data_IF_655201007432
#
_entry.id   IF_655201007432
#
_cell.length_a   1.000
_cell.length_b   1.000
_cell.length_c   1.000
_cell.angle_alpha   90.00
_cell.angle_beta   90.00
_cell.angle_gamma   90.00
#
_symmetry.space_group_name_H-M   'P 1'
#
loop_
_entity.id
_entity.type
_entity.pdbx_description
1 polymer ?
#
# COMPACT_ATOMS: atom_id res chain seq x y z
N UNK A 1 21.25 4.48 19.47
CA UNK A 1 21.05 3.71 18.24
C UNK A 1 19.59 3.75 17.78
N UNK A 2 19.75 4.57 16.76
CA UNK A 2 18.57 4.87 15.68
C UNK A 2 17.54 3.63 15.79
N UNK A 3 16.52 3.40 16.07
CA UNK A 3 15.50 2.37 16.29
C UNK A 3 14.85 1.67 14.96
N UNK A 4 15.72 0.78 14.76
CA UNK A 4 15.11 0.28 13.39
C UNK A 4 13.47 -0.60 13.26
N UNK A 5 12.91 -0.42 12.02
CA UNK A 5 11.38 -0.69 12.52
C UNK A 5 11.32 -1.66 10.84
N UNK A 6 10.35 -2.77 11.03
CA UNK A 6 10.10 -3.52 9.93
C UNK A 6 8.57 -3.19 9.33
N UNK A 7 8.24 -3.85 7.94
CA UNK A 7 7.29 -3.61 7.65
C UNK A 7 6.01 -4.36 7.86
N UNK A 8 5.05 -3.72 8.70
CA UNK A 8 3.48 -3.80 8.53
C UNK A 8 2.49 -3.43 7.91
N UNK A 9 1.48 -4.24 7.59
CA UNK A 9 0.66 -4.34 6.68
C UNK A 9 -0.50 -4.52 7.99
N UNK A 10 -1.80 -3.86 7.85
CA UNK A 10 -2.97 -3.95 8.56
C UNK A 10 -3.68 -3.23 7.80
N UNK A 11 -4.83 -4.46 7.27
CA UNK A 11 -6.18 -3.99 6.71
C UNK A 11 -7.30 -3.53 7.67
N UNK A 12 -7.25 -2.39 7.24
CA UNK A 12 -8.02 -1.34 7.78
C UNK A 12 -9.58 -1.38 7.63
N UNK A 13 -9.96 -1.63 6.37
CA UNK A 13 -10.98 -1.17 5.55
C UNK A 13 -11.64 -2.33 4.54
N UNK A 14 -12.55 -2.90 4.51
CA UNK A 14 -13.11 -3.92 3.53
C UNK A 14 -14.86 -3.29 3.23
N UNK A 15 -15.16 -3.90 1.40
CA UNK A 15 -16.43 -3.33 1.86
C UNK A 15 -17.34 -4.60 2.13
N UNK A 16 -18.74 -3.90 2.43
CA UNK A 16 -19.55 -4.46 3.08
C UNK A 16 -20.67 -4.50 1.99
N UNK A 17 -21.16 -5.21 1.78
CA UNK A 17 -22.22 -5.35 0.41
C UNK A 17 -23.98 -6.23 1.39
N UNK A 18 -24.57 -5.19 0.62
CA UNK A 18 -26.30 -5.57 1.26
C UNK A 18 -27.00 -5.28 -0.23
N UNK A 19 -27.02 -6.81 -0.45
CA UNK A 19 -28.04 -6.89 -1.71
C UNK A 19 -29.54 -6.17 -1.75
N UNK A 20 -30.16 -5.45 -2.63
CA UNK A 20 -31.06 -4.89 -2.87
C UNK A 20 -31.90 -5.79 -3.07
N UNK A 21 -33.42 -6.11 -1.89
CA UNK A 21 -34.49 -7.28 -1.62
C UNK A 21 -35.18 -7.65 -2.84
N UNK A 22 -35.67 -6.48 -3.89
CA UNK A 22 -36.25 -6.37 -5.17
C UNK A 22 -36.10 -7.37 -6.37
N UNK A 23 -34.68 -7.56 -6.05
CA UNK A 23 -33.34 -7.97 -7.00
C UNK A 23 -33.90 -9.39 -7.08
N UNK A 24 -34.29 -10.27 -7.99
CA UNK A 24 -34.42 -11.46 -7.53
C UNK A 24 -32.97 -12.23 -8.24
N UNK A 25 -31.94 -12.15 -7.00
CA UNK A 25 -30.70 -12.65 -7.04
C UNK A 25 -29.77 -13.34 -5.97
N UNK A 26 -29.02 -14.00 -6.20
CA UNK A 26 -28.73 -14.43 -4.53
C UNK A 26 -27.00 -15.09 -5.00
N UNK A 27 -25.67 -15.13 -4.11
CA UNK A 27 -24.53 -15.57 -4.59
C UNK A 27 -24.40 -16.15 -3.39
N UNK A 28 -23.05 -16.97 -3.39
CA UNK A 28 -22.79 -17.73 -2.59
C UNK A 28 -21.11 -16.71 -2.17
N UNK A 29 -21.34 -15.91 -1.78
CA UNK A 29 -20.19 -14.61 -1.21
C UNK A 29 -20.57 -13.49 -0.99
N UNK A 30 -19.83 -12.83 -0.45
CA UNK A 30 -20.55 -11.42 0.72
C UNK A 30 -19.50 -10.57 0.27
N UNK A 31 -19.54 -9.57 0.71
CA UNK A 31 -19.02 -8.60 0.96
C UNK A 31 -18.26 -7.80 -0.43
N UNK A 32 -17.17 -7.31 -0.89
CA UNK A 32 -16.89 -6.25 -2.29
C UNK A 32 -16.66 -7.26 -3.24
N UNK A 33 -16.55 -8.77 -3.35
CA UNK A 33 -16.44 -9.81 -4.36
C UNK A 33 -17.50 -10.23 -4.99
N UNK A 34 -18.71 -10.00 -4.18
CA UNK A 34 -20.18 -10.32 -4.44
C UNK A 34 -21.11 -8.91 -4.71
N UNK A 35 -20.19 -7.41 -4.88
CA UNK A 35 -20.67 -6.75 -5.06
C UNK A 35 -20.09 -6.17 -6.31
N UNK A 36 -18.99 -6.80 -6.63
CA UNK A 36 -18.58 -6.98 -8.18
C UNK A 36 -19.46 -7.93 -9.09
N UNK A 37 -19.56 -9.21 -8.53
CA UNK A 37 -20.76 -9.89 -9.24
C UNK A 37 -22.10 -8.89 -9.52
N UNK A 38 -22.36 -8.98 -8.69
CA UNK A 38 -23.99 -7.52 -8.86
C UNK A 38 -23.65 -6.99 -9.70
N UNK A 39 -22.84 -5.64 -9.30
CA UNK A 39 -22.51 -5.07 -10.75
C UNK A 39 -22.32 -4.71 -12.12
N UNK A 40 -21.48 -6.72 -12.45
CA UNK A 40 -21.37 -7.01 -13.57
C UNK A 40 -22.66 -7.88 -14.29
N UNK A 41 -23.87 -8.26 -13.16
CA UNK A 41 -24.53 -9.02 -13.64
C UNK A 41 -25.74 -7.52 -14.00
N UNK A 42 -25.68 -6.26 -13.54
CA UNK A 42 -26.73 -5.40 -13.27
C UNK A 42 -26.77 -4.70 -15.26
N UNK A 43 -25.19 -4.66 -15.40
CA UNK A 43 -24.96 -4.27 -16.80
C UNK A 43 -25.93 -4.86 -18.11
N UNK A 44 -26.33 -6.55 -17.72
CA UNK A 44 -26.94 -7.20 -18.52
C UNK A 44 -28.55 -7.69 -18.08
N UNK A 45 -28.95 -7.54 -16.75
CA UNK A 45 -29.50 -7.70 -16.13
C UNK A 45 -29.50 -9.39 -15.76
N UNK A 46 -28.99 -9.90 -15.92
CA UNK A 46 -28.75 -11.55 -15.46
C UNK A 46 -28.62 -12.01 -14.72
N UNK A 47 -29.59 -11.95 -13.65
CA UNK A 47 -29.58 -12.50 -12.32
C UNK A 47 -29.79 -13.49 -12.27
N UNK A 48 -30.25 -14.50 -13.61
CA UNK A 48 -30.46 -15.55 -13.84
C UNK A 48 -29.23 -16.37 -14.01
N UNK A 49 -28.70 -17.63 -13.08
CA UNK A 49 -27.42 -18.65 -13.68
C UNK A 49 -27.49 -19.48 -14.34
N UNK A 50 -28.19 -19.68 -15.80
CA UNK A 50 -28.20 -20.51 -16.82
C UNK A 50 -26.81 -20.95 -17.06
N UNK A 51 -25.75 -20.44 -17.05
CA UNK A 51 -24.53 -21.32 -17.39
C UNK A 51 -23.64 -21.93 -15.59
N UNK A 52 -23.49 -23.43 -15.77
CA UNK A 52 -23.16 -23.85 -14.71
C UNK A 52 -21.63 -22.86 -14.24
N UNK A 53 -21.14 -22.62 -15.41
CA UNK A 53 -19.25 -22.11 -15.40
C UNK A 53 -19.49 -21.17 -14.48
N UNK A 54 -20.38 -20.08 -14.46
CA UNK A 54 -20.70 -18.49 -14.45
C UNK A 54 -21.75 -18.37 -13.35
N UNK A 55 -22.28 -19.83 -12.46
CA UNK A 55 -23.04 -19.65 -11.32
C UNK A 55 -22.58 -19.40 -10.39
N UNK A 56 -21.54 -19.62 -9.99
CA UNK A 56 -20.90 -19.15 -8.50
C UNK A 56 -20.07 -17.92 -8.43
N UNK A 57 -19.83 -17.31 -7.89
CA UNK A 57 -19.10 -16.16 -7.77
C UNK A 57 -17.63 -16.45 -8.20
N UNK A 58 -16.88 -17.33 -7.47
CA UNK A 58 -15.54 -17.45 -8.86
C UNK A 58 -15.92 -17.54 -9.64
N UNK A 59 -16.87 -18.57 -10.39
CA UNK A 59 -17.33 -18.51 -12.17
C UNK A 59 -16.92 -17.35 -12.73
N UNK A 60 -18.06 -16.52 -12.01
CA UNK A 60 -18.37 -15.02 -12.41
C UNK A 60 -17.40 -14.33 -12.52
N UNK A 61 -16.64 -14.25 -11.36
CA UNK A 61 -15.25 -13.03 -11.47
C UNK A 61 -14.25 -13.87 -12.57
N UNK A 62 -14.13 -15.12 -12.18
CA UNK A 62 -12.66 -15.64 -13.33
C UNK A 62 -13.13 -14.91 -14.71
N UNK A 63 -14.20 -15.45 -15.10
CA UNK A 63 -14.56 -14.68 -16.53
C UNK A 63 -14.81 -13.73 -16.48
N UNK A 64 -15.24 -12.76 -15.82
CA UNK A 64 -15.01 -11.23 -15.71
C UNK A 64 -13.77 -10.90 -16.30
N UNK A 65 -12.75 -11.24 -15.51
CA UNK A 65 -11.16 -10.96 -15.28
C UNK A 65 -10.39 -11.64 -16.83
N UNK A 66 -10.93 -12.92 -17.32
CA UNK A 66 -10.57 -13.23 -18.66
C UNK A 66 -11.21 -12.40 -19.80
N UNK A 67 -12.78 -12.21 -19.90
CA UNK A 67 -13.02 -10.80 -20.96
C UNK A 67 -12.40 -9.80 -20.82
N UNK A 68 -11.78 -9.23 -19.77
CA UNK A 68 -11.09 -8.42 -19.51
C UNK A 68 -12.43 -6.91 -19.17
N UNK A 69 -13.09 -7.55 -18.37
CA UNK A 69 -14.52 -6.49 -17.74
C UNK A 69 -13.94 -5.95 -16.81
N UNK A 70 -12.70 -5.07 -16.22
CA UNK A 70 -12.13 -5.15 -14.81
C UNK A 70 -12.87 -3.60 -14.88
N UNK A 71 -13.83 -2.97 -15.45
CA UNK A 71 -14.33 -1.48 -14.16
C UNK A 71 -15.47 -1.95 -13.36
N UNK A 72 -16.03 -3.13 -13.56
CA UNK A 72 -16.98 -3.82 -12.16
C UNK A 72 -15.85 -4.13 -11.19
N UNK A 73 -14.50 -4.60 -11.04
CA UNK A 73 -13.75 -4.41 -9.66
C UNK A 73 -13.69 -3.11 -9.10
N UNK A 74 -13.81 -2.31 -9.78
CA UNK A 74 -13.90 -0.88 -9.43
C UNK A 74 -14.70 -0.22 -7.95
N UNK A 75 -15.58 -1.00 -8.10
CA UNK A 75 -16.66 -1.06 -6.70
C UNK A 75 -16.35 -1.55 -5.22
N UNK A 76 -15.57 -2.39 -5.39
CA UNK A 76 -14.79 -3.23 -4.17
C UNK A 76 -13.91 -2.02 -4.00
N UNK A 77 -13.23 -2.08 -2.81
CA UNK A 77 -12.28 -1.30 -2.00
C UNK A 77 -11.81 -2.24 -0.64
N UNK A 78 -10.64 -2.14 -0.63
CA UNK A 78 -9.67 -2.18 0.44
C UNK A 78 -8.80 -1.28 1.03
N UNK A 79 -8.72 -1.15 2.41
CA UNK A 79 -7.50 -0.10 2.94
C UNK A 79 -6.78 -0.57 3.55
N UNK A 80 -5.80 -0.11 3.62
CA UNK A 80 -4.25 -0.66 4.88
C UNK A 80 -3.77 0.78 5.26
N UNK A 81 -3.33 0.57 6.59
CA UNK A 81 -2.66 0.88 7.34
C UNK A 81 -0.76 0.12 7.58
N UNK A 82 -0.04 1.07 6.70
CA UNK A 82 1.56 0.97 6.57
C UNK A 82 2.13 1.85 7.87
N UNK A 83 2.95 0.82 8.55
CA UNK A 83 3.94 1.39 9.13
C UNK A 83 5.47 0.17 8.86
N UNK A 84 6.21 1.41 9.58
CA UNK A 84 7.56 0.34 9.07
C UNK A 84 8.12 0.33 7.42
N UNK A 85 7.60 1.41 6.91
CA UNK A 85 7.99 1.65 5.37
C UNK A 85 8.65 2.80 5.29
N UNK A 86 9.66 2.99 4.53
CA UNK A 86 10.71 4.22 4.13
C UNK A 86 9.84 5.53 3.35
N UNK A 87 10.50 6.59 3.54
CA UNK A 87 10.34 7.31 2.19
C UNK A 87 10.31 7.50 0.91
N UNK A 88 11.58 6.83 1.11
CA UNK A 88 11.85 5.72 -0.67
C UNK A 88 10.42 5.21 -1.26
N UNK A 89 10.05 4.47 -0.45
CA UNK A 89 9.28 3.54 -1.00
C UNK A 89 7.87 3.91 -1.12
N UNK A 90 7.57 5.06 -0.08
CA UNK A 90 6.40 6.04 -0.25
C UNK A 90 6.46 7.05 -1.00
N UNK A 91 7.24 7.04 -2.00
CA UNK A 91 7.52 8.10 -3.06
C UNK A 91 6.93 7.63 -4.36
N UNK A 92 7.57 5.88 -4.29
CA UNK A 92 7.33 4.76 -5.56
C UNK A 92 5.92 5.05 -5.41
N UNK A 93 5.33 4.36 -4.07
CA UNK A 93 4.18 4.25 -3.98
C UNK A 93 2.94 5.03 -4.54
N UNK A 94 3.15 6.34 -3.98
CA UNK A 94 2.28 7.77 -4.05
C UNK A 94 2.32 7.92 -6.39
N UNK A 95 2.92 7.01 -6.46
CA UNK A 95 2.64 7.20 -8.66
C UNK A 95 1.44 6.70 -9.00
N UNK A 96 0.84 5.53 -7.76
CA UNK A 96 -0.06 5.18 -8.50
C UNK A 96 -1.52 5.97 -8.37
N UNK A 97 -1.88 6.43 -9.42
CA UNK A 97 -2.33 7.62 -9.21
C UNK A 97 -4.14 7.53 -8.46
N UNK A 98 -4.58 6.16 -8.82
CA UNK A 98 -5.85 5.59 -8.68
C UNK A 98 -5.83 4.73 -6.96
N UNK A 99 -4.92 5.18 -6.15
CA UNK A 99 -5.41 5.14 -4.98
C UNK A 99 -5.32 6.53 -3.79
N UNK A 100 -5.68 6.48 -3.06
CA UNK A 100 -5.96 7.20 -1.98
C UNK A 100 -5.12 7.17 -0.79
N UNK A 101 -4.63 8.69 -0.31
CA UNK A 101 -3.38 8.39 0.62
C UNK A 101 -3.91 9.56 1.90
N UNK A 102 -3.50 8.97 3.25
CA UNK A 102 -3.59 9.78 4.11
C UNK A 102 -1.96 9.59 4.56
N UNK A 103 -0.85 10.18 4.87
CA UNK A 103 0.33 10.38 5.10
C UNK A 103 0.81 11.08 6.81
N UNK A 104 1.71 10.22 7.20
CA UNK A 104 2.40 10.97 8.66
C UNK A 104 3.53 11.84 7.55
N UNK A 105 3.06 13.20 8.20
CA UNK A 105 3.55 14.69 7.85
C UNK A 105 4.50 15.50 8.92
N UNK A 106 6.12 15.04 7.76
CA UNK A 106 7.01 15.76 8.71
C UNK A 106 7.17 17.28 8.46
N UNK A 107 6.34 17.80 8.34
CA UNK A 107 5.49 19.26 8.54
C UNK A 107 4.98 19.71 9.92
N UNK A 108 4.44 18.73 10.15
CA UNK A 108 3.97 18.56 11.62
C UNK A 108 4.19 17.68 12.84
N UNK A 109 4.37 16.62 12.45
CA UNK A 109 5.02 15.61 13.31
C UNK A 109 6.59 15.91 13.81
N UNK A 110 7.09 15.71 15.11
CA UNK A 110 8.40 15.99 15.11
C UNK A 110 9.17 14.86 14.55
N UNK A 111 10.45 15.24 14.15
CA UNK A 111 11.29 14.28 13.34
C UNK A 111 12.20 13.78 14.56
N UNK A 112 12.32 14.50 15.62
CA UNK A 112 13.29 13.55 16.59
C UNK A 112 12.76 12.28 17.11
N UNK A 113 13.50 11.40 17.24
CA UNK A 113 12.83 9.64 17.53
C UNK A 113 12.68 9.18 16.46
N UNK A 114 12.69 9.80 14.96
CA UNK A 114 12.14 9.06 14.04
C UNK A 114 12.52 7.70 13.85
N UNK A 115 12.26 6.55 13.82
CA UNK A 115 12.83 5.30 13.12
C UNK A 115 13.32 4.97 12.11
N UNK A 116 14.12 4.17 11.37
CA UNK A 116 14.18 3.93 10.34
C UNK A 116 14.25 2.66 9.64
N UNK A 117 13.64 2.42 8.05
CA UNK A 117 13.59 1.42 7.71
C UNK A 117 15.10 0.76 7.10
N UNK A 118 15.75 0.01 7.61
CA UNK A 118 16.75 -0.32 7.34
C UNK A 118 17.00 -1.59 6.17
N UNK A 119 17.48 -1.54 4.86
CA UNK A 119 17.45 -2.67 4.01
C UNK A 119 18.05 -4.20 4.59
N UNK A 120 17.91 -5.14 4.46
CA UNK A 120 18.04 -6.22 4.35
C UNK A 120 19.50 -6.18 4.54
N UNK A 121 20.05 -6.24 2.77
CA UNK A 121 21.38 -6.82 2.39
C UNK A 121 22.39 -5.89 3.39
N UNK A 122 21.75 -4.88 3.84
CA UNK A 122 22.69 -3.82 4.82
C UNK A 122 22.34 -4.17 6.01
N UNK A 123 21.25 -4.69 6.65
CA UNK A 123 21.27 -5.23 8.16
C UNK A 123 22.09 -6.55 8.09
N UNK A 124 22.40 -7.43 6.87
CA UNK A 124 22.64 -8.60 7.43
C UNK A 124 24.21 -8.39 7.20
N UNK A 125 24.90 -7.43 6.92
CA UNK A 125 26.51 -7.17 7.34
C UNK A 125 26.77 -5.97 8.52
N UNK A 126 27.75 -6.69 9.39
CA UNK A 126 27.59 -5.75 10.41
C UNK A 126 28.60 -4.85 10.13
N UNK A 127 29.34 -4.52 9.06
CA UNK A 127 30.19 -3.11 8.70
C UNK A 127 28.96 -2.28 8.15
N UNK A 128 27.81 -2.76 7.21
CA UNK A 128 27.30 -1.94 6.48
C UNK A 128 26.32 -1.48 7.55
N UNK A 129 26.04 -2.35 8.34
CA UNK A 129 24.88 -1.93 9.32
C UNK A 129 25.75 -0.63 10.29
N UNK A 130 26.61 -0.75 10.48
CA UNK A 130 27.43 0.36 11.68
C UNK A 130 27.09 1.78 10.83
N UNK A 131 27.91 1.56 9.84
CA UNK A 131 28.00 3.01 7.95
C UNK A 131 26.29 3.08 8.48
N UNK A 132 25.42 3.08 7.89
CA UNK A 132 23.74 2.92 8.40
C UNK A 132 23.33 3.59 9.23
N UNK A 133 23.99 3.06 10.83
CA UNK A 133 23.05 3.83 12.14
C UNK A 133 24.11 5.13 12.23
N UNK A 134 25.79 5.01 12.22
CA UNK A 134 25.93 6.22 12.14
C UNK A 134 25.78 7.42 11.28
N UNK A 135 25.41 7.22 10.30
CA UNK A 135 25.02 8.21 9.53
C UNK A 135 23.47 8.43 9.76
N UNK A 136 22.25 7.54 10.06
CA UNK A 136 21.10 7.71 10.48
C UNK A 136 21.33 8.62 12.36
N UNK A 137 22.03 8.38 12.58
CA UNK A 137 22.55 9.14 14.30
C UNK A 137 23.05 10.65 13.70
N UNK A 138 23.68 10.77 12.93
CA UNK A 138 24.50 12.03 12.20
C UNK A 138 23.14 13.16 11.89
N UNK A 139 22.29 12.48 11.21
CA UNK A 139 20.90 13.13 10.36
C UNK A 139 20.37 13.53 11.46
N UNK A 140 19.82 12.48 12.31
CA UNK A 140 18.77 12.93 13.41
C UNK A 140 19.53 14.05 14.13
N UNK A 141 20.92 14.21 14.57
CA UNK A 141 21.55 15.40 15.54
C UNK A 141 21.53 16.51 14.53
N UNK A 142 22.01 16.87 13.37
CA UNK A 142 21.44 17.34 12.36
C UNK A 142 20.25 18.02 12.36
N UNK A 143 19.16 16.99 12.36
CA UNK A 143 17.95 17.57 12.37
C UNK A 143 17.63 18.51 13.24
N UNK A 144 17.91 17.95 15.21
CA UNK A 144 17.82 18.65 15.93
C UNK A 144 18.58 19.90 16.09
N UNK A 145 19.66 20.18 15.81
CA UNK A 145 20.73 21.13 15.65
C UNK A 145 19.58 22.28 14.55
N UNK A 146 19.55 22.16 13.85
CA UNK A 146 18.88 23.13 12.60
C UNK A 146 17.11 23.03 13.44
N UNK A 147 16.48 22.44 13.67
CA UNK A 147 15.33 22.47 14.25
C UNK A 147 15.38 23.73 15.56
N UNK A 148 16.52 23.36 16.51
CA UNK A 148 16.39 24.63 17.89
C UNK A 148 16.96 25.91 17.31
N UNK A 149 17.54 26.11 16.54
CA UNK A 149 18.01 27.13 15.37
C UNK A 149 16.90 27.95 14.95
N UNK A 150 16.25 27.28 13.64
CA UNK A 150 14.82 27.75 12.91
C UNK A 150 13.86 27.95 13.93
N UNK A 151 13.34 27.18 15.24
CA UNK A 151 12.69 27.85 16.23
C UNK A 151 13.16 29.11 16.75
N UNK A 152 14.79 29.18 17.06
CA UNK A 152 14.93 30.76 17.15
C UNK A 152 14.24 31.64 16.35
N UNK A 153 15.17 31.39 14.88
CA UNK A 153 14.67 32.18 13.78
C UNK A 153 13.03 32.62 13.45
N UNK A 154 12.35 32.19 13.60
CA UNK A 154 10.74 31.84 13.30
C UNK A 154 10.29 32.82 15.12
N UNK A 155 10.86 32.80 16.17
CA UNK A 155 10.11 33.39 17.29
C UNK A 155 9.16 34.34 16.96
N UNK A 156 9.39 35.33 16.43
CA UNK A 156 8.53 36.31 15.93
C UNK A 156 7.07 36.09 15.00
N UNK A 157 6.99 35.10 14.78
CA UNK A 157 5.80 34.01 14.27
C UNK A 157 4.87 34.25 14.74
N UNK A 158 3.47 34.67 15.31
CA UNK A 158 2.89 35.00 15.75
C UNK A 158 1.85 33.86 16.17
N UNK A 159 1.79 33.01 14.89
CA UNK A 159 0.68 31.87 14.61
C UNK A 159 1.72 30.34 15.31
N UNK A 160 1.56 29.89 16.42
CA UNK A 160 2.84 28.57 16.74
C UNK A 160 2.61 27.71 16.17
N UNK A 161 1.10 27.66 15.07
CA UNK A 161 1.45 26.05 14.07
C UNK A 161 2.33 26.53 13.20
N UNK A 162 2.10 27.75 12.43
CA UNK A 162 3.29 28.16 11.37
C UNK A 162 4.42 28.09 11.69
N UNK A 163 4.54 28.65 12.87
CA UNK A 163 6.29 28.48 13.69
C UNK A 163 6.59 27.36 13.37
N UNK A 164 5.97 26.19 14.26
CA UNK A 164 6.48 24.93 14.28
C UNK A 164 6.72 23.96 12.78
N UNK A 165 5.42 24.78 12.22
CA UNK A 165 5.59 24.18 10.43
C UNK A 165 6.98 24.91 9.89
N UNK A 166 7.08 26.34 10.15
CA UNK A 166 8.06 27.04 8.88
C UNK A 166 9.51 26.07 9.60
N UNK A 167 9.61 26.02 10.68
CA UNK A 167 10.98 25.51 11.51
C UNK A 167 10.97 23.59 11.12
N UNK A 168 9.89 23.08 11.11
CA UNK A 168 10.02 21.19 10.58
C UNK A 168 10.46 20.88 9.22
N UNK A 169 9.76 21.93 8.58
CA UNK A 169 9.50 21.68 7.28
C UNK A 169 10.75 21.99 6.76
N UNK A 170 11.78 22.97 7.24
CA UNK A 170 13.25 23.30 6.81
C UNK A 170 14.17 22.24 7.34
N UNK A 171 14.17 21.88 8.87
CA UNK A 171 14.96 21.11 9.66
C UNK A 171 15.13 19.66 9.04
N UNK A 172 13.72 19.25 8.03
CA UNK A 172 13.85 17.78 7.64
C UNK A 172 14.13 17.70 6.68
N UNK A 173 15.04 18.85 5.95
CA UNK A 173 16.13 18.67 4.52
C UNK A 173 17.48 17.91 5.11
N UNK A 174 17.49 17.57 6.23
CA UNK A 174 18.84 16.25 6.34
C UNK A 174 18.41 14.73 6.51
N UNK A 175 16.65 14.74 6.86
CA UNK A 175 16.43 13.19 6.80
C UNK A 175 16.83 12.45 5.49
N UNK A 176 16.91 11.33 6.19
CA UNK A 176 17.18 10.13 5.02
C UNK A 176 16.22 9.55 4.60
N UNK A 177 16.17 8.82 2.69
CA UNK A 177 15.33 8.41 2.42
C UNK A 177 14.89 7.51 3.67
N UNK A 178 15.38 6.85 4.53
CA UNK A 178 15.47 5.55 4.92
C UNK A 178 14.23 6.00 6.44
N UNK A 179 14.09 7.23 6.75
CA UNK A 179 13.30 7.89 7.73
C UNK A 179 11.90 6.67 7.32
N UNK A 180 11.49 6.48 8.70
CA UNK A 180 10.13 5.51 8.66
C UNK A 180 9.48 7.07 8.26
N UNK A 181 8.19 6.41 7.53
CA UNK A 181 6.46 6.80 7.39
C UNK A 181 5.81 6.02 7.88
N UNK A 182 4.72 6.89 7.93
CA UNK A 182 3.27 5.77 8.07
C UNK A 182 1.59 6.36 7.16
N UNK A 183 1.21 5.16 6.16
CA UNK A 183 0.37 5.67 5.52
C UNK A 183 -0.57 4.70 5.23
N UNK A 184 -2.13 5.54 4.96
CA UNK A 184 -3.48 4.91 5.12
C UNK A 184 -3.36 5.03 3.39
N UNK A 185 -3.58 3.84 2.60
CA UNK A 185 -3.85 3.41 1.37
C UNK A 185 -5.15 2.81 1.18
N UNK A 186 -6.08 3.63 0.57
CA UNK A 186 -7.10 3.05 0.04
C UNK A 186 -7.57 3.22 -1.69
N UNK A 187 -7.73 1.40 -1.71
CA UNK A 187 -7.93 1.08 -3.26
C UNK A 187 -8.96 0.11 -3.39
N UNK A 188 -9.32 0.46 -5.05
CA UNK A 188 -10.27 -0.40 -5.53
C UNK A 188 -10.11 -1.68 -5.63
N UNK A 189 -10.52 -2.64 -6.38
CA UNK A 189 -9.42 -4.46 -6.50
C UNK A 189 -8.99 -4.09 -7.47
N UNK A 190 -9.83 -3.11 -8.85
CA UNK A 190 -8.61 -2.89 -9.83
C UNK A 190 -7.05 -2.33 -9.68
N UNK A 191 -7.21 -0.87 -9.20
CA UNK A 191 -6.03 -0.33 -8.47
C UNK A 191 -5.65 -1.33 -7.67
N UNK A 192 -5.33 -1.97 -6.88
CA UNK A 192 -4.81 -2.99 -6.33
C UNK A 192 -4.12 -4.03 -7.17
N UNK A 193 -4.75 -4.99 -8.03
CA UNK A 193 -4.62 -5.57 -8.95
C UNK A 193 -3.46 -4.87 -9.82
N UNK A 194 -3.86 -3.72 -10.03
CA UNK A 194 -2.31 -2.90 -11.16
C UNK A 194 -1.09 -2.93 -10.35
N UNK A 195 -1.56 -2.28 -9.13
CA UNK A 195 -0.33 -2.18 -7.99
C UNK A 195 1.11 -3.28 -8.23
N UNK A 196 -0.31 -4.74 -8.01
CA UNK A 196 0.58 -5.35 -7.65
C UNK A 196 1.22 -5.97 -8.68
N UNK A 197 0.80 -5.65 -9.59
CA UNK A 197 1.48 -6.68 -11.03
C UNK A 197 2.40 -5.48 -11.74
N UNK A 198 2.48 -4.23 -11.25
CA UNK A 198 3.46 -3.50 -11.34
C UNK A 198 5.01 -3.76 -10.26
N UNK A 199 4.67 -3.83 -9.38
CA UNK A 199 5.44 -3.94 -7.90
C UNK A 199 5.67 -4.91 -7.57
N UNK A 200 5.06 -6.20 -7.94
CA UNK A 200 5.33 -7.72 -7.20
C UNK A 200 5.94 -8.54 -8.02
N UNK A 201 7.30 -7.38 -8.87
CA UNK A 201 7.79 -8.02 -10.19
C UNK A 201 9.73 -8.16 -9.76
N UNK A 202 10.27 -8.74 -10.17
CA UNK A 202 11.90 -8.71 -10.45
C UNK A 202 12.31 -7.42 -10.97
N UNK A 203 11.45 -6.31 -11.33
CA UNK A 203 12.25 -4.83 -12.14
C UNK A 203 11.60 -4.23 -10.55
N UNK A 204 11.02 -4.16 -10.01
CA UNK A 204 10.38 -3.17 -8.64
C UNK A 204 11.76 -3.31 -7.66
N UNK A 205 11.95 -1.89 -7.00
CA UNK A 205 12.36 -2.01 -5.43
C UNK A 205 11.91 -3.16 -4.43
N UNK A 206 13.02 -3.60 -3.55
CA UNK A 206 12.63 -4.67 -3.08
C UNK A 206 12.03 -4.78 -2.13
N UNK A 207 11.54 -3.01 -1.53
CA UNK A 207 10.64 -2.96 -0.40
C UNK A 207 9.82 -2.83 -0.73
N UNK A 208 9.13 -2.22 -2.30
CA UNK A 208 8.05 -2.04 -2.53
C UNK A 208 7.15 -3.29 -3.05
N UNK A 209 8.63 -4.04 -3.46
CA UNK A 209 7.85 -5.82 -3.82
C UNK A 209 7.64 -6.40 -2.55
N UNK A 210 8.20 -6.09 -1.79
CA UNK A 210 7.41 -6.98 -0.43
C UNK A 210 6.47 -6.02 0.40
N UNK A 211 6.33 -5.24 -0.16
CA UNK A 211 5.02 -4.31 0.26
C UNK A 211 3.78 -4.73 -0.89
N UNK A 212 4.34 -5.09 -1.97
CA UNK A 212 2.98 -5.66 -3.13
C UNK A 212 2.79 -7.04 -2.68
N UNK A 213 3.56 -8.04 -2.22
CA UNK A 213 3.53 -8.90 -1.94
C UNK A 213 2.72 -9.47 -0.85
N UNK A 214 2.59 -8.44 0.67
CA UNK A 214 2.57 -8.75 1.74
C UNK A 214 0.76 -7.95 1.48
N UNK A 215 0.74 -7.10 0.27
CA UNK A 215 -0.75 -6.54 0.52
C UNK A 215 -1.80 -7.94 -0.61
N UNK A 216 -1.03 -8.28 -1.43
CA UNK A 216 -1.58 -9.52 -2.00
C UNK A 216 -1.79 -11.09 -1.20
N UNK A 217 -0.94 -10.73 -0.41
CA UNK A 217 -1.47 -12.02 0.63
C UNK A 217 -3.30 -11.60 1.32
N UNK A 218 -2.84 -10.39 2.25
CA UNK A 218 -3.92 -10.54 2.75
C UNK A 218 -5.28 -10.05 1.88
N UNK A 219 -5.08 -9.74 0.34
CA UNK A 219 -6.42 -9.33 -0.32
C UNK A 219 -6.60 -10.40 -1.15
N UNK A 220 -5.85 -11.73 -0.89
CA UNK A 220 -6.56 -12.94 -1.34
C UNK A 220 -7.18 -14.13 -0.05
N UNK A 221 -6.85 -13.17 0.88
CA UNK A 221 -7.21 -13.99 2.13
C UNK A 221 -8.72 -13.17 2.41
N UNK A 222 -9.14 -11.97 2.15
CA UNK A 222 -10.49 -11.72 2.33
C UNK A 222 -11.13 -11.42 0.85
N UNK A 223 -10.62 -11.24 -0.12
CA UNK A 223 -11.07 -11.28 -1.45
C UNK A 223 -10.67 -12.20 -2.36
N UNK A 224 -10.72 -13.38 -1.79
CA UNK A 224 -10.39 -14.30 -2.78
C UNK A 224 -10.24 -14.55 -4.30
N UNK A 225 -11.41 -14.76 -4.84
CA UNK A 225 -12.07 -14.54 -6.24
C UNK A 225 -11.38 -13.77 -7.12
N UNK A 226 -11.45 -12.13 -6.36
CA UNK A 226 -10.63 -10.83 -7.58
C UNK A 226 -9.40 -11.34 -7.38
N UNK A 227 -8.40 -12.18 -6.55
CA UNK A 227 -7.07 -12.12 -6.86
C UNK A 227 -6.17 -13.47 -6.92
N UNK A 228 -7.22 -14.25 -6.77
CA UNK A 228 -6.74 -16.20 -7.17
C UNK A 228 -6.18 -16.48 -8.48
N UNK A 229 -5.99 -15.57 -9.57
CA UNK A 229 -5.00 -15.43 -10.47
C UNK A 229 -3.47 -15.22 -10.05
N UNK A 230 -3.38 -14.61 -9.57
CA UNK A 230 -2.04 -13.92 -9.16
C UNK A 230 -1.16 -15.57 -8.01
N UNK A 231 0.25 -15.76 -9.05
CA UNK A 231 1.04 -17.04 -8.20
C UNK A 231 1.98 -16.38 -7.54
N UNK A 232 2.30 -16.61 -6.00
CA UNK A 232 3.61 -15.74 -5.76
C UNK A 232 4.65 -17.09 -5.80
N UNK A 233 6.17 -16.65 -6.29
CA UNK A 233 7.46 -17.48 -6.74
C UNK A 233 8.31 -16.86 -5.64
N UNK A 234 8.94 -17.47 -5.09
CA UNK A 234 10.71 -17.27 -4.62
C UNK A 234 11.30 -17.23 -5.61
N UNK A 235 12.35 -16.37 -5.78
CA UNK A 235 13.78 -15.94 -6.69
C UNK A 235 14.77 -16.60 -5.50
N UNK A 236 15.86 -16.37 -6.06
CA UNK A 236 17.16 -17.39 -6.15
C UNK A 236 17.69 -16.59 -4.91
N UNK A 237 16.97 -15.27 -4.59
CA UNK A 237 17.81 -14.21 -3.48
C UNK A 237 17.14 -14.71 -2.24
N UNK A 238 15.96 -15.16 -2.87
CA UNK A 238 15.12 -15.77 -1.09
C UNK A 238 13.75 -14.49 -1.23
N UNK A 239 13.77 -13.62 -2.18
CA UNK A 239 12.81 -12.29 -2.35
C UNK A 239 11.48 -13.13 -3.34
N UNK A 240 10.59 -12.52 -2.97
CA UNK A 240 9.16 -13.20 -3.86
C UNK A 240 8.68 -11.86 -4.55
N UNK A 241 8.12 -12.65 -5.76
CA UNK A 241 7.49 -11.74 -6.92
C UNK A 241 6.36 -12.43 -7.55
N UNK A 242 5.09 -11.71 -7.47
CA UNK A 242 3.62 -12.58 -7.93
C UNK A 242 3.72 -12.28 -9.50
N UNK A 243 2.81 -13.11 -10.37
CA UNK A 243 2.65 -12.94 -11.79
C UNK A 243 1.32 -13.37 -11.63
N UNK A 244 0.60 -12.80 -12.78
CA UNK A 244 -0.50 -13.71 -12.99
C UNK A 244 -0.51 -13.58 -14.96
N UNK A 245 -1.34 -14.23 -15.49
CA UNK A 245 -2.00 -14.00 -16.43
C UNK A 245 -3.03 -13.52 -17.53
N UNK A 246 -3.34 -13.08 -16.49
CA UNK A 246 -4.95 -11.49 -16.36
C UNK A 246 -4.38 -10.90 -16.14
N UNK A 247 -3.36 -10.24 -16.49
CA UNK A 247 -2.77 -8.84 -16.50
C UNK A 247 -2.08 -8.37 -17.42
N UNK A 248 -2.75 -7.78 -18.52
CA UNK A 248 -1.80 -7.29 -19.64
C UNK A 248 -0.92 -6.04 -19.44
N UNK A 249 -0.85 -5.38 -18.18
CA UNK A 249 -0.03 -4.35 -18.18
C UNK A 249 1.01 -4.53 -16.61
N UNK A 250 2.32 -4.93 -16.98
CA UNK A 250 3.22 -5.42 -16.14
C UNK A 250 4.40 -4.83 -17.25
#
# INVERSE_FOLDING_TARGET
>A
MADTVRLKVQLVAKTEFLPPPDVPWETDADGGQALAEFAGRACYQSWKKPNPTTATNAGYLRHILEVGHLSVLEHGTVSFYLTGVSRSLTHELIRHRHLSYSQLSQRYVPGRGSAVVEPDVIADDPELHAVFVEASEAAEKAYDQLLTGLEQRFADEPNAMLRRKQARQAARAVLSNATETKIVVTGNYRAWRHFIAMRATEHADVEIRELAIECLRQLRAEVPNVFADFEIAMLADGSEIASSPLVSEG
#
